data_IF_335738214768
#
_entry.id   IF_335738214768
#
_cell.length_a   1.000
_cell.length_b   1.000
_cell.length_c   1.000
_cell.angle_alpha   90.00
_cell.angle_beta   90.00
_cell.angle_gamma   90.00
#
_symmetry.space_group_name_H-M   'P 1'
#
loop_
_entity.id
_entity.type
_entity.pdbx_description
1 polymer ?
#
# COMPACT_ATOMS: atom_id res chain seq x y z
N UNK A 1 2.13 -13.30 21.89
CA UNK A 1 1.79 -12.33 20.88
C UNK A 1 1.01 -13.36 20.37
N UNK A 2 -0.13 -13.70 20.30
CA UNK A 2 -1.36 -14.54 19.35
C UNK A 2 -1.06 -14.58 18.69
N UNK A 3 -0.13 -16.26 17.73
CA UNK A 3 0.25 -16.77 16.35
C UNK A 3 -0.77 -16.00 15.24
N UNK A 4 -1.91 -15.69 15.87
CA UNK A 4 -2.70 -15.13 14.40
C UNK A 4 -2.41 -13.70 14.09
N UNK A 5 -2.24 -12.58 15.00
CA UNK A 5 -1.91 -11.52 15.22
C UNK A 5 -0.63 -11.73 14.70
N UNK A 6 0.57 -12.17 14.83
CA UNK A 6 1.92 -12.32 14.31
C UNK A 6 1.36 -12.71 12.48
N UNK A 7 0.64 -13.54 11.90
CA UNK A 7 0.67 -13.45 10.95
C UNK A 7 -0.13 -13.06 10.37
N UNK A 8 -1.43 -12.25 10.51
CA UNK A 8 -1.55 -10.90 9.89
C UNK A 8 -0.61 -9.84 10.13
N UNK A 9 -0.02 -9.44 10.54
CA UNK A 9 1.37 -8.22 10.30
C UNK A 9 1.99 -8.84 9.00
N UNK A 10 2.57 -10.11 9.32
CA UNK A 10 3.43 -10.45 8.09
C UNK A 10 2.77 -10.77 7.05
N UNK A 11 1.17 -10.69 6.59
CA UNK A 11 0.50 -10.61 5.51
C UNK A 11 0.42 -9.04 4.97
N UNK A 12 0.41 -8.62 5.82
CA UNK A 12 0.10 -7.07 5.71
C UNK A 12 1.46 -6.53 5.43
N UNK A 13 3.01 -6.59 6.30
CA UNK A 13 4.01 -6.44 5.53
C UNK A 13 4.33 -6.96 3.72
N UNK A 14 4.36 -8.07 3.45
CA UNK A 14 4.07 -9.00 2.32
C UNK A 14 3.38 -7.76 1.18
N UNK A 15 1.83 -7.47 1.34
CA UNK A 15 0.88 -6.69 0.44
C UNK A 15 1.62 -4.98 0.83
N UNK A 16 2.53 -4.37 1.36
CA UNK A 16 2.85 -3.37 1.65
C UNK A 16 3.98 -3.02 0.90
N UNK A 17 4.51 -4.50 1.04
CA UNK A 17 5.97 -4.35 -0.38
C UNK A 17 5.68 -4.52 -1.58
N UNK A 18 5.01 -5.21 -2.14
CA UNK A 18 4.29 -5.40 -3.13
C UNK A 18 4.16 -4.30 -3.22
N UNK A 19 2.75 -3.31 -2.73
CA UNK A 19 2.17 -2.27 -3.35
C UNK A 19 3.12 -1.32 -3.94
N UNK A 20 4.69 -1.53 -2.67
CA UNK A 20 5.37 -0.12 -2.50
C UNK A 20 6.28 -0.72 -4.22
N UNK A 21 6.73 -2.06 -4.33
CA UNK A 21 6.83 -2.40 -5.54
C UNK A 21 6.67 -2.02 -6.95
N UNK A 22 5.01 -2.06 -6.78
CA UNK A 22 4.50 -1.65 -7.80
C UNK A 22 4.51 -0.28 -8.13
N UNK A 23 4.40 0.61 -7.74
CA UNK A 23 4.51 1.97 -7.15
C UNK A 23 5.68 2.07 -7.59
N UNK A 24 6.81 1.80 -7.18
CA UNK A 24 8.20 1.88 -7.72
C UNK A 24 8.56 2.17 -9.45
N UNK A 25 8.18 0.42 -9.47
CA UNK A 25 8.05 0.09 -11.01
C UNK A 25 7.50 1.32 -12.00
N UNK A 26 5.80 1.76 -11.83
CA UNK A 26 5.38 2.41 -12.74
C UNK A 26 5.86 3.86 -12.50
N UNK A 27 6.04 4.17 -11.53
CA UNK A 27 7.38 5.30 -11.54
C UNK A 27 8.32 5.55 -12.10
N UNK A 28 9.07 4.08 -12.39
CA UNK A 28 10.68 4.36 -13.00
C UNK A 28 10.13 4.47 -14.20
N UNK A 29 9.15 3.81 -14.68
CA UNK A 29 8.65 3.24 -15.89
C UNK A 29 8.04 4.64 -17.13
N UNK A 30 7.57 5.46 -16.19
CA UNK A 30 6.92 6.52 -16.76
C UNK A 30 8.30 7.43 -16.97
N UNK A 31 9.48 7.28 -15.62
CA UNK A 31 10.54 8.23 -16.07
C UNK A 31 11.22 7.73 -17.36
N UNK A 32 11.64 7.00 -17.46
CA UNK A 32 11.96 6.33 -18.57
C UNK A 32 11.55 6.33 -20.46
N UNK A 33 9.89 5.99 -19.90
CA UNK A 33 8.88 6.52 -21.27
C UNK A 33 9.11 8.22 -21.83
N UNK A 34 9.00 9.26 -20.70
CA UNK A 34 8.64 10.58 -20.89
C UNK A 34 9.57 11.63 -20.07
N UNK A 35 10.01 11.09 -19.10
CA UNK A 35 11.07 11.43 -18.82
C UNK A 35 10.58 13.04 -17.49
N UNK A 36 11.07 13.72 -17.22
CA UNK A 36 10.52 15.08 -16.41
C UNK A 36 9.05 15.45 -16.58
N UNK A 37 8.35 15.43 -18.18
CA UNK A 37 7.37 15.56 -18.51
C UNK A 37 6.24 14.39 -18.28
N UNK A 38 6.65 13.26 -17.92
CA UNK A 38 5.42 12.04 -17.27
C UNK A 38 5.38 12.60 -15.94
N UNK A 39 6.58 12.60 -14.95
CA UNK A 39 6.80 13.07 -13.81
C UNK A 39 5.35 13.97 -13.49
N UNK A 40 5.67 15.65 -14.49
CA UNK A 40 4.73 16.55 -14.34
C UNK A 40 3.52 15.93 -14.39
N UNK A 41 2.89 15.05 -15.23
CA UNK A 41 1.72 14.33 -15.58
C UNK A 41 1.34 13.54 -14.82
N UNK A 42 2.10 12.95 -13.90
CA UNK A 42 1.54 12.33 -12.58
C UNK A 42 1.32 12.76 -11.46
N UNK A 43 1.92 14.20 -11.39
CA UNK A 43 1.62 15.07 -10.30
C UNK A 43 0.46 15.93 -10.62
N UNK A 44 0.47 15.96 -12.20
CA UNK A 44 -1.33 16.74 -12.37
C UNK A 44 -2.33 16.37 -11.49
N UNK A 45 -3.12 17.26 -10.64
CA UNK A 45 -4.25 17.17 -9.98
C UNK A 45 -4.96 16.22 -11.08
N UNK A 46 -5.47 16.68 -12.73
CA UNK A 46 -6.14 16.06 -14.01
C UNK A 46 -5.90 14.83 -13.42
N UNK A 47 -4.51 13.73 -13.24
CA UNK A 47 -4.48 12.40 -13.08
C UNK A 47 -4.69 11.76 -11.00
N UNK A 48 -6.17 12.78 -10.82
CA UNK A 48 -6.08 12.08 -9.34
C UNK A 48 -6.54 10.27 -9.31
N UNK A 49 -7.14 10.30 -10.28
CA UNK A 49 -7.60 8.76 -10.76
C UNK A 49 -6.53 7.79 -10.58
N UNK A 50 -5.10 8.22 -11.01
CA UNK A 50 -4.10 7.42 -10.60
C UNK A 50 -3.26 6.77 -9.51
N UNK A 51 -4.02 8.57 -8.38
CA UNK A 51 -3.39 8.71 -7.11
C UNK A 51 -4.39 7.62 -6.43
N UNK A 52 -5.97 7.48 -6.81
CA UNK A 52 -7.01 6.88 -5.95
C UNK A 52 -6.43 5.54 -6.58
N UNK A 53 -6.08 4.68 -7.81
CA UNK A 53 -5.77 3.24 -7.92
C UNK A 53 -4.47 2.82 -7.07
N UNK A 54 -3.57 3.98 -7.54
CA UNK A 54 -2.62 3.69 -6.47
C UNK A 54 -2.71 3.39 -4.80
N UNK A 55 -3.13 3.91 -4.17
CA UNK A 55 -4.14 3.98 -3.13
C UNK A 55 -4.50 2.41 -3.05
N UNK A 56 -5.50 2.45 -3.48
CA UNK A 56 -6.24 1.04 -3.65
C UNK A 56 -5.55 -0.03 -3.73
N UNK A 57 -3.86 -0.08 -4.41
CA UNK A 57 -3.07 -1.18 -4.34
C UNK A 57 -2.99 -1.42 -2.48
N UNK A 58 -2.86 -0.54 -1.39
CA UNK A 58 -2.75 -0.52 -0.51
C UNK A 58 -3.84 -0.90 0.35
N UNK A 59 -4.81 -1.15 0.22
CA UNK A 59 -6.02 -1.66 0.99
C UNK A 59 -5.48 -2.92 1.64
N UNK A 60 -5.15 -4.09 0.50
CA UNK A 60 -5.02 -5.47 1.34
C UNK A 60 -4.48 -5.28 2.70
N UNK A 61 -3.20 -4.32 2.67
CA UNK A 61 -1.92 -4.34 3.25
C UNK A 61 -2.56 -3.27 4.38
N UNK A 62 -3.23 -2.42 4.56
CA UNK A 62 -3.92 -1.79 5.98
C UNK A 62 -4.98 -2.16 6.45
N UNK A 63 -5.70 -2.92 5.59
CA UNK A 63 -7.06 -4.33 5.88
C UNK A 63 -6.12 -5.25 7.53
N UNK A 64 -5.05 -5.62 6.92
CA UNK A 64 -4.57 -6.43 7.87
C UNK A 64 -3.83 -6.40 8.16
N UNK A 65 -2.95 -4.95 8.45
CA UNK A 65 -2.66 -4.15 9.80
C UNK A 65 -3.84 -3.72 11.00
N UNK A 66 -5.05 -3.35 10.40
CA UNK A 66 -5.94 -3.17 10.91
C UNK A 66 -7.02 -4.23 11.75
N UNK A 67 -7.00 -5.08 11.03
CA UNK A 67 -7.55 -6.48 11.60
C UNK A 67 -6.37 -6.88 12.79
N UNK A 68 -5.35 -7.24 12.41
CA UNK A 68 -4.08 -7.58 13.34
C UNK A 68 -4.22 -6.23 14.48
N UNK A 69 -4.98 -5.03 14.51
CA UNK A 69 -4.76 -4.22 15.33
C UNK A 69 -6.23 -4.54 16.33
N UNK A 70 -7.02 -4.47 15.96
CA UNK A 70 -8.52 -5.20 16.57
C UNK A 70 -8.57 -6.43 17.25
N UNK A 71 -7.26 -7.02 17.08
CA UNK A 71 -7.40 -8.53 17.71
C UNK A 71 -6.43 -8.46 18.80
N UNK A 72 -5.90 -7.64 18.48
CA UNK A 72 -4.28 -7.30 19.64
C UNK A 72 -5.89 -6.53 20.72
N UNK A 73 -6.60 -5.06 20.33
CA UNK A 73 -7.31 -4.84 21.21
C UNK A 73 -8.22 -5.55 22.66
N UNK A 74 -8.63 -6.31 21.73
CA UNK A 74 -9.77 -7.33 22.37
C UNK A 74 -8.70 -8.44 23.39
N UNK A 75 -7.66 -8.71 23.05
CA UNK A 75 -6.98 -9.55 24.39
C UNK A 75 -6.42 -8.61 24.95
N UNK A 76 -6.42 -7.16 25.00
CA UNK A 76 -6.33 -6.48 26.21
C UNK A 76 -7.35 -6.25 26.82
N UNK A 77 -8.87 -6.23 26.22
CA UNK A 77 -9.88 -6.02 27.39
C UNK A 77 -10.66 -7.35 27.65
N UNK A 78 -10.01 -8.55 26.87
CA UNK A 78 -10.00 -9.63 28.01
C UNK A 78 -9.14 -10.19 29.34
#
# INVERSE_FOLDING_TARGET
>A
MDPMIRTLRIVGWVFLAIAVNVVAWGVGTLWLEAGPAGIQALLDPANAVVWITTLLTFAPAVASFYAAYLLKRREQDD
#
